data_IF_310312994935
#
_entry.id   IF_310312994935
#
_cell.length_a   1.000
_cell.length_b   1.000
_cell.length_c   1.000
_cell.angle_alpha   90.00
_cell.angle_beta   90.00
_cell.angle_gamma   90.00
#
_symmetry.space_group_name_H-M   'P 1'
#
loop_
_entity.id
_entity.type
_entity.pdbx_description
1 polymer ?
#
# COMPACT_ATOMS: atom_id res chain seq x y z
N UNK A 1 2.36 -3.16 -43.41
CA UNK A 1 2.58 -2.56 -42.55
C UNK A 1 3.18 -3.68 -41.22
N UNK A 2 4.52 -3.15 -40.60
CA UNK A 2 5.36 -3.77 -40.03
C UNK A 2 4.37 -3.65 -38.71
N UNK A 3 4.30 -4.68 -37.76
CA UNK A 3 4.00 -4.82 -36.73
C UNK A 3 5.26 -3.99 -35.68
N UNK A 4 4.47 -2.84 -34.87
CA UNK A 4 5.34 -2.16 -33.78
C UNK A 4 4.80 -3.12 -32.23
N UNK A 5 6.20 -4.04 -32.12
CA UNK A 5 6.21 -4.54 -31.06
C UNK A 5 7.97 -3.97 -30.18
N UNK A 6 7.29 -3.94 -28.57
CA UNK A 6 8.92 -4.02 -27.79
C UNK A 6 8.46 -5.22 -26.88
N UNK A 7 9.41 -5.30 -26.39
CA UNK A 7 9.47 -6.47 -25.27
C UNK A 7 9.60 -5.74 -24.08
N UNK A 8 8.67 -6.37 -23.28
CA UNK A 8 8.20 -5.53 -21.97
C UNK A 8 9.90 -5.59 -21.27
N UNK A 9 10.22 -5.14 -20.57
CA UNK A 9 11.91 -4.54 -19.67
C UNK A 9 10.55 -4.86 -18.30
N UNK A 10 11.23 -5.69 -17.35
CA UNK A 10 10.73 -5.18 -15.74
C UNK A 10 10.91 -3.93 -15.32
N UNK A 11 9.71 -3.41 -14.99
CA UNK A 11 9.20 -1.97 -14.53
C UNK A 11 9.64 -2.12 -13.06
N UNK A 12 10.10 -1.19 -12.00
CA UNK A 12 9.84 -0.47 -10.51
C UNK A 12 8.74 -1.12 -10.30
N UNK A 13 8.44 -2.36 -9.42
CA UNK A 13 7.37 -2.26 -8.50
C UNK A 13 6.76 -1.38 -7.68
N UNK A 14 5.10 -1.14 -7.78
CA UNK A 14 4.28 -0.43 -7.16
C UNK A 14 3.96 -1.52 -6.04
N UNK A 15 3.64 -1.40 -4.14
CA UNK A 15 3.64 -1.64 -3.63
C UNK A 15 3.04 -1.61 -2.51
N UNK A 16 2.09 -2.04 -2.35
CA UNK A 16 1.25 -1.64 -1.22
C UNK A 16 0.90 -2.77 -0.18
N UNK A 17 1.41 -1.98 1.05
CA UNK A 17 1.82 -3.42 2.16
C UNK A 17 0.63 -2.36 3.46
N UNK A 18 0.00 -3.10 3.42
CA UNK A 18 -0.98 -2.63 5.17
C UNK A 18 -1.23 -3.75 5.87
N UNK A 19 -1.42 -3.48 7.45
CA UNK A 19 -1.33 -4.38 8.44
C UNK A 19 -2.10 -3.11 9.84
N UNK A 20 -1.82 -3.65 10.80
CA UNK A 20 -1.69 -3.54 12.29
C UNK A 20 -1.21 -1.71 12.58
N UNK A 21 -1.25 -1.29 13.10
CA UNK A 21 -0.39 -0.17 13.70
C UNK A 21 0.67 -0.46 14.35
N UNK A 22 1.87 0.20 14.22
CA UNK A 22 3.38 -0.63 14.68
C UNK A 22 3.66 -2.25 14.37
N UNK A 23 3.30 -2.47 13.42
CA UNK A 23 3.76 -3.68 13.09
C UNK A 23 5.24 -3.37 12.51
N UNK A 24 5.53 -2.28 11.79
CA UNK A 24 6.53 -2.17 11.33
C UNK A 24 6.69 -1.43 9.39
N UNK A 25 5.48 -1.51 8.90
CA UNK A 25 5.41 -0.90 7.63
C UNK A 25 6.44 0.28 7.20
N UNK A 26 6.34 1.18 8.19
CA UNK A 26 7.45 2.41 8.11
C UNK A 26 8.84 2.34 8.13
N UNK A 27 8.87 1.26 8.95
CA UNK A 27 10.50 0.31 8.49
C UNK A 27 10.37 -0.46 7.53
N UNK A 28 9.67 -0.68 6.87
CA UNK A 28 9.49 -1.43 5.77
C UNK A 28 10.15 -0.42 4.21
N UNK A 29 9.49 0.73 4.26
CA UNK A 29 9.71 1.29 3.38
C UNK A 29 11.02 2.15 3.91
N UNK A 30 11.52 2.19 4.94
CA UNK A 30 12.85 3.12 5.27
C UNK A 30 14.14 1.72 4.76
N UNK A 31 13.82 0.69 4.69
CA UNK A 31 14.80 0.02 4.54
C UNK A 31 14.72 -0.58 2.80
N UNK A 32 13.83 -0.22 2.10
CA UNK A 32 14.31 0.07 0.59
C UNK A 32 15.61 1.13 0.17
N UNK A 33 15.53 0.61 -1.41
CA UNK A 33 17.22 1.57 -2.12
C UNK A 33 16.37 2.99 -2.20
N UNK A 34 17.28 4.17 -1.61
CA UNK A 34 17.37 5.47 -1.47
C UNK A 34 15.95 5.64 -1.01
N UNK A 35 15.54 5.53 -0.34
CA UNK A 35 13.69 5.81 -0.13
C UNK A 35 13.61 7.31 0.36
N UNK A 36 12.45 8.13 -0.46
CA UNK A 36 12.43 8.84 0.31
C UNK A 36 10.61 9.22 1.01
N UNK A 37 10.61 10.00 1.35
CA UNK A 37 8.86 9.76 2.40
C UNK A 37 8.35 10.59 1.97
N UNK A 38 7.03 10.66 1.58
CA UNK A 38 5.71 11.84 1.29
C UNK A 38 4.90 11.20 2.84
N UNK A 39 5.31 12.49 3.50
CA UNK A 39 4.76 11.81 5.23
C UNK A 39 3.20 12.71 4.89
N UNK A 40 2.27 12.10 5.20
CA UNK A 40 0.47 12.57 5.53
C UNK A 40 0.41 12.40 7.20
N UNK A 41 0.93 11.38 7.85
CA UNK A 41 0.67 11.20 9.17
C UNK A 41 1.58 11.49 9.93
N UNK A 42 1.98 11.68 10.99
CA UNK A 42 3.45 11.88 12.01
C UNK A 42 3.89 10.51 12.65
N UNK A 43 4.82 9.88 12.04
CA UNK A 43 5.31 8.29 12.54
C UNK A 43 6.26 7.99 12.17
N UNK A 44 7.28 9.23 11.61
CA UNK A 44 8.87 8.34 11.44
C UNK A 44 9.59 8.66 12.48
N UNK A 45 8.99 8.92 13.82
CA UNK A 45 10.03 9.63 15.31
C UNK A 45 10.46 8.31 15.15
N UNK A 46 12.11 8.47 15.40
CA UNK A 46 13.10 7.08 15.75
C UNK A 46 12.85 5.94 14.35
N UNK A 47 12.85 7.04 12.81
CA UNK A 47 13.29 6.19 11.71
C UNK A 47 14.00 7.34 11.10
N UNK A 48 15.57 7.02 10.74
CA UNK A 48 16.61 8.17 10.16
C UNK A 48 16.46 7.44 8.48
N UNK A 49 15.63 8.44 7.68
CA UNK A 49 15.14 8.64 6.64
C UNK A 49 14.87 9.83 6.05
N UNK A 50 15.04 10.04 4.60
CA UNK A 50 14.84 11.51 4.01
C UNK A 50 13.52 11.42 3.78
N UNK A 51 13.00 12.61 3.92
CA UNK A 51 11.70 12.91 4.27
C UNK A 51 11.19 14.21 3.63
N UNK A 52 10.21 14.24 3.02
CA UNK A 52 9.47 16.08 2.74
C UNK A 52 8.51 16.49 4.58
N UNK A 53 8.53 17.45 4.42
CA UNK A 53 7.53 18.00 5.84
C UNK A 53 6.66 17.31 5.45
N UNK A 54 5.37 17.61 6.60
CA UNK A 54 4.21 16.47 6.64
C UNK A 54 3.54 17.59 6.07
N UNK A 55 2.86 16.45 4.83
CA UNK A 55 1.64 17.22 3.83
C UNK A 55 0.30 17.51 4.81
N UNK A 56 -0.38 18.40 5.32
CA UNK A 56 -1.48 18.57 5.90
C UNK A 56 -2.52 18.96 4.30
N UNK A 57 -2.47 19.16 3.36
CA UNK A 57 -3.48 19.31 1.95
C UNK A 57 -3.18 17.94 0.84
N UNK A 58 -3.64 17.96 0.00
CA UNK A 58 -3.91 17.01 -0.98
C UNK A 58 -2.76 17.73 -2.25
N UNK A 59 -2.98 19.23 -2.36
CA UNK A 59 -2.00 19.76 -3.33
C UNK A 59 -0.78 20.06 -2.59
N UNK A 60 -0.24 19.46 -1.24
CA UNK A 60 0.98 19.85 -0.68
C UNK A 60 1.23 18.33 -0.80
N UNK A 61 0.82 17.44 -0.75
CA UNK A 61 1.36 15.48 -1.51
C UNK A 61 1.90 16.03 -2.98
N UNK A 62 1.14 16.44 -3.43
CA UNK A 62 1.43 16.42 -5.55
C UNK A 62 2.44 17.12 -5.82
N UNK A 63 2.52 18.34 -5.29
CA UNK A 63 3.89 19.50 -4.40
C UNK A 63 5.40 18.56 -4.78
N UNK A 64 5.13 17.70 -3.57
CA UNK A 64 5.71 16.91 -2.74
C UNK A 64 6.78 15.46 -4.04
N UNK A 65 5.24 15.03 -4.50
CA UNK A 65 5.59 14.05 -5.48
C UNK A 65 6.18 14.75 -7.10
N UNK A 66 5.38 16.25 -7.26
CA UNK A 66 5.69 16.69 -8.30
C UNK A 66 7.25 17.04 -8.35
N UNK A 67 7.91 17.56 -7.12
CA UNK A 67 9.55 17.71 -7.24
C UNK A 67 10.30 16.41 -7.35
N UNK A 68 9.86 15.37 -6.96
CA UNK A 68 10.51 14.20 -7.53
C UNK A 68 10.29 13.92 -9.15
N UNK A 69 9.42 14.31 -9.74
CA UNK A 69 9.19 14.33 -11.31
C UNK A 69 10.10 15.06 -11.81
N UNK A 70 10.30 16.38 -11.35
CA UNK A 70 10.94 17.59 -12.02
C UNK A 70 12.17 17.83 -11.88
N UNK A 71 12.80 17.77 -10.16
CA UNK A 71 14.43 17.75 -10.07
C UNK A 71 14.68 16.89 -10.12
N UNK A 72 16.25 16.93 -10.28
CA UNK A 72 17.30 15.86 -10.53
C UNK A 72 17.66 15.45 -8.70
N UNK A 73 17.72 14.25 -8.76
CA UNK A 73 18.03 13.57 -7.42
C UNK A 73 18.13 12.26 -7.36
N UNK A 74 19.06 11.53 -6.29
CA UNK A 74 19.46 10.23 -6.17
C UNK A 74 18.38 9.02 -5.68
N UNK A 75 16.98 9.78 -5.56
CA UNK A 75 16.03 9.11 -4.62
C UNK A 75 15.93 7.56 -5.52
N UNK A 76 15.65 6.37 -5.38
CA UNK A 76 14.99 4.98 -5.73
C UNK A 76 13.80 4.53 -5.98
N UNK A 77 13.45 5.26 -4.81
CA UNK A 77 11.92 4.52 -3.99
C UNK A 77 11.34 5.88 -3.22
N UNK A 78 9.66 5.96 -3.71
CA UNK A 78 8.87 7.01 -3.29
C UNK A 78 7.96 6.07 -2.31
N UNK A 79 8.05 6.79 -0.68
CA UNK A 79 6.94 6.21 -0.36
C UNK A 79 6.31 6.90 0.27
N UNK A 80 4.88 6.42 0.39
CA UNK A 80 3.79 7.54 0.79
C UNK A 80 3.26 6.16 1.58
N UNK A 81 3.11 7.96 3.24
CA UNK A 81 2.67 7.19 4.71
C UNK A 81 1.68 8.42 5.43
N UNK A 82 0.49 7.91 4.97
CA UNK A 82 -0.33 6.60 5.02
C UNK A 82 -1.25 7.11 4.26
N UNK A 83 -1.77 6.56 3.20
CA UNK A 83 -2.90 6.46 2.33
C UNK A 83 -4.21 6.48 3.44
N UNK A 84 -4.91 6.39 4.59
CA UNK A 84 -5.66 6.33 5.06
C UNK A 84 -5.85 7.54 5.68
N UNK A 85 -4.64 8.39 5.68
CA UNK A 85 -4.36 9.45 6.31
C UNK A 85 -4.87 10.32 5.30
N UNK A 86 -4.02 10.33 3.98
CA UNK A 86 -4.27 10.81 2.55
C UNK A 86 -6.13 10.95 2.40
N UNK A 87 -6.31 10.05 2.55
CA UNK A 87 -7.68 9.96 1.83
C UNK A 87 -9.01 10.94 2.67
N UNK A 88 -9.03 11.69 3.96
CA UNK A 88 -9.25 12.94 4.10
C UNK A 88 -8.95 13.92 3.68
N UNK A 89 -7.64 14.18 3.07
CA UNK A 89 -7.09 15.23 2.17
C UNK A 89 -7.55 15.02 0.95
N UNK A 90 -7.63 14.03 0.56
CA UNK A 90 -8.89 14.00 -1.20
C UNK A 90 -10.07 14.22 -1.27
N UNK A 91 -10.85 13.92 0.58
CA UNK A 91 -11.66 13.97 0.29
C UNK A 91 -12.34 15.76 0.65
N UNK A 92 -11.30 16.40 0.79
CA UNK A 92 -11.45 17.90 1.31
C UNK A 92 -10.96 18.36 -0.16
N UNK A 93 -9.98 17.91 -0.84
CA UNK A 93 -9.92 18.30 -2.44
C UNK A 93 -11.09 18.20 -3.33
N UNK A 94 -11.88 17.24 -3.09
CA UNK A 94 -12.89 16.66 -4.06
C UNK A 94 -14.10 17.80 -3.54
N UNK A 95 -14.20 17.95 -2.80
CA UNK A 95 -15.45 19.08 -2.27
C UNK A 95 -14.74 20.22 -2.73
N UNK A 96 -13.40 20.88 -2.60
CA UNK A 96 -12.75 21.78 -3.39
C UNK A 96 -13.17 22.14 -4.61
N UNK A 97 -12.74 20.72 -5.32
CA UNK A 97 -13.01 20.80 -7.25
C UNK A 97 -14.75 20.84 -7.34
N UNK A 98 -15.21 20.12 -6.61
CA UNK A 98 -16.82 19.97 -6.94
C UNK A 98 -17.46 20.30 -5.59
N UNK A 99 -17.80 22.42 -5.71
CA UNK A 99 -18.40 22.65 -4.39
C UNK A 99 -19.70 22.53 -4.14
N UNK A 100 -20.20 22.35 -5.59
CA UNK A 100 -21.76 22.08 -5.54
C UNK A 100 -22.34 20.68 -5.91
N UNK A 101 -23.45 19.95 -5.09
CA UNK A 101 -24.02 18.74 -5.27
C UNK A 101 -25.82 18.89 -5.67
N UNK A 102 -26.19 18.15 -5.90
CA UNK A 102 -27.57 18.11 -6.57
C UNK A 102 -28.48 19.42 -6.03
N UNK A 103 -28.98 19.86 -7.43
CA UNK A 103 -29.87 20.97 -7.21
C UNK A 103 -29.09 22.45 -6.47
N UNK A 104 -27.68 22.30 -7.41
CA UNK A 104 -27.20 23.26 -6.73
C UNK A 104 -26.63 23.77 -5.26
N UNK A 105 -26.69 22.59 -4.12
CA UNK A 105 -26.97 22.65 -3.02
C UNK A 105 -25.06 22.90 -2.49
N UNK A 106 -24.46 24.22 -1.78
CA UNK A 106 -22.89 24.03 -1.67
C UNK A 106 -22.85 22.34 -0.59
N UNK A 107 -21.87 21.94 -1.08
CA UNK A 107 -21.22 20.65 -0.08
C UNK A 107 -20.20 21.17 0.45
N UNK A 108 -20.26 20.92 2.06
CA UNK A 108 -19.03 21.23 2.75
C UNK A 108 -18.26 19.92 3.03
N UNK A 109 -18.93 18.68 2.72
CA UNK A 109 -18.24 17.33 3.14
C UNK A 109 -18.41 16.06 1.90
N UNK A 110 -17.65 15.09 1.81
CA UNK A 110 -18.06 14.16 0.88
C UNK A 110 -19.06 13.42 1.53
N UNK A 111 -20.01 13.38 2.15
CA UNK A 111 -21.40 12.63 2.74
C UNK A 111 -22.71 14.11 1.98
N UNK A 112 -22.55 14.78 1.78
CA UNK A 112 -23.64 16.08 1.57
C UNK A 112 -23.90 15.75 0.01
N UNK A 113 -23.29 15.33 -1.15
CA UNK A 113 -23.52 15.18 -2.13
C UNK A 113 -24.99 14.11 -2.21
N UNK A 114 -24.64 13.06 -1.02
CA UNK A 114 -25.61 12.06 -1.23
C UNK A 114 -25.57 10.74 -1.82
N UNK A 115 -25.96 9.57 -1.49
CA UNK A 115 -26.10 8.44 -1.95
C UNK A 115 -24.92 7.92 -2.59
N UNK A 116 -23.80 8.01 -1.66
CA UNK A 116 -22.02 7.60 -1.99
C UNK A 116 -21.44 8.98 -3.14
N UNK A 117 -22.09 9.90 -3.94
CA UNK A 117 -21.70 10.46 -5.14
C UNK A 117 -20.59 11.07 -4.80
N UNK A 118 -20.23 11.55 -3.57
CA UNK A 118 -19.25 12.46 -3.23
C UNK A 118 -17.96 11.46 -3.04
N UNK A 119 -17.72 10.60 -2.78
CA UNK A 119 -16.85 9.06 -3.01
C UNK A 119 -16.23 8.48 -4.54
N UNK A 120 -17.56 8.71 -5.45
CA UNK A 120 -17.29 8.50 -6.67
C UNK A 120 -16.55 9.85 -7.43
N UNK A 121 -17.00 11.27 -7.20
CA UNK A 121 -15.76 12.27 -7.51
C UNK A 121 -14.60 12.21 -7.18
N UNK A 122 -14.37 11.78 -5.69
CA UNK A 122 -13.17 11.22 -5.29
C UNK A 122 -12.16 10.43 -5.98
N UNK A 123 -12.93 9.58 -6.62
CA UNK A 123 -12.25 8.78 -7.70
C UNK A 123 -11.05 9.63 -9.01
N UNK A 124 -11.86 10.77 -9.39
CA UNK A 124 -11.01 11.73 -10.07
C UNK A 124 -9.65 12.19 -9.04
N UNK A 125 -9.75 12.49 -8.10
CA UNK A 125 -8.34 13.50 -7.22
C UNK A 125 -7.80 11.91 -6.99
N UNK A 126 -8.01 10.90 -6.68
CA UNK A 126 -7.46 9.28 -6.62
C UNK A 126 -6.55 9.02 -7.81
N UNK A 127 -7.30 9.69 -9.26
CA UNK A 127 -6.75 9.09 -10.58
C UNK A 127 -5.36 10.23 -10.49
N UNK A 128 -5.52 11.26 -10.18
CA UNK A 128 -4.17 12.35 -10.66
C UNK A 128 -3.35 12.01 -9.92
N UNK A 129 -3.64 11.27 -8.45
CA UNK A 129 -2.65 11.06 -7.37
C UNK A 129 -1.91 9.33 -8.30
N UNK A 130 -2.60 8.64 -8.58
CA UNK A 130 -2.08 7.42 -9.14
C UNK A 130 -1.37 7.88 -10.54
N UNK A 131 -1.56 8.72 -11.40
CA UNK A 131 -0.87 8.88 -12.30
C UNK A 131 0.54 9.88 -12.32
N UNK A 132 0.59 10.69 -11.37
CA UNK A 132 1.95 10.82 -10.49
C UNK A 132 2.66 9.80 -10.38
N UNK A 133 2.11 9.12 -9.35
CA UNK A 133 3.49 8.20 -8.99
C UNK A 133 3.10 6.72 -10.47
N UNK A 134 2.56 6.78 -11.33
CA UNK A 134 2.40 5.84 -12.18
C UNK A 134 4.17 7.03 -13.10
N UNK A 135 3.52 8.01 -13.60
CA UNK A 135 4.73 9.01 -14.38
C UNK A 135 6.01 8.76 -13.27
N UNK A 136 6.45 8.34 -11.63
CA UNK A 136 7.82 8.36 -11.33
C UNK A 136 8.05 6.84 -11.38
N UNK A 137 6.85 6.07 -11.54
CA UNK A 137 7.58 4.59 -11.68
C UNK A 137 7.82 4.53 -13.41
N UNK A 138 7.37 5.25 -14.13
CA UNK A 138 7.75 4.97 -15.55
C UNK A 138 8.68 5.98 -16.50
N UNK A 139 8.62 7.07 -15.65
CA UNK A 139 9.61 8.12 -16.66
C UNK A 139 11.32 8.19 -15.31
N UNK A 140 11.21 8.57 -14.06
CA UNK A 140 11.98 8.20 -12.86
C UNK A 140 12.04 7.05 -12.50
N UNK A 141 12.25 6.20 -12.95
CA UNK A 141 12.30 4.80 -12.63
C UNK A 141 12.08 4.37 -10.86
N UNK A 142 11.09 4.64 -10.49
CA UNK A 142 11.37 4.52 -9.14
C UNK A 142 10.64 3.62 -8.72
N UNK A 143 10.80 2.89 -7.82
CA UNK A 143 9.53 2.21 -6.74
C UNK A 143 8.87 2.97 -6.02
N UNK A 144 7.54 2.64 -6.34
CA UNK A 144 6.32 3.05 -5.78
C UNK A 144 5.99 2.38 -3.97
N UNK A 145 6.02 2.63 -3.08
CA UNK A 145 5.82 1.92 -1.56
C UNK A 145 4.49 2.89 -1.03
N UNK A 146 3.63 2.10 -0.92
CA UNK A 146 2.23 2.58 -0.57
C UNK A 146 1.91 1.90 0.97
N UNK A 147 1.73 2.71 2.11
CA UNK A 147 1.38 2.11 2.90
C UNK A 147 0.02 2.42 3.58
N UNK A 148 -0.63 1.90 4.49
CA UNK A 148 -2.00 1.51 5.30
C UNK A 148 -2.05 0.74 6.07
N UNK A 149 -2.99 1.62 6.69
CA UNK A 149 -3.38 0.64 7.71
C UNK A 149 -4.43 -0.38 7.74
N UNK A 150 -4.28 -1.51 8.44
CA UNK A 150 -5.79 -2.70 8.23
C UNK A 150 -6.63 -1.88 9.13
N UNK A 151 -7.96 -2.24 8.73
CA UNK A 151 -9.08 -2.34 9.67
C UNK A 151 -10.14 -3.73 9.14
N UNK A 152 -10.71 -4.34 10.10
CA UNK A 152 -11.70 -5.73 9.99
C UNK A 152 -13.25 -4.91 9.66
N UNK A 153 -13.58 -5.88 8.49
CA UNK A 153 -14.83 -5.37 8.37
C UNK A 153 -15.58 -7.00 8.18
N UNK A 154 -17.45 -6.70 8.20
CA UNK A 154 -17.61 -8.04 7.61
C UNK A 154 -17.29 -8.32 6.54
N UNK A 155 -17.40 -9.61 5.60
CA UNK A 155 -17.18 -9.81 4.78
C UNK A 155 -18.01 -11.20 4.04
N UNK A 156 -18.85 -10.42 2.95
CA UNK A 156 -20.07 -10.77 2.37
C UNK A 156 -19.27 -12.20 1.40
N UNK A 157 -19.39 -13.18 1.63
CA UNK A 157 -18.58 -14.52 0.61
C UNK A 157 -20.18 -15.16 0.07
N UNK A 158 -20.56 -15.08 -1.32
CA UNK A 158 -20.97 -15.57 -1.50
C UNK A 158 -21.04 -17.26 -1.46
N UNK A 159 -20.08 -17.82 -0.96
CA UNK A 159 -19.79 -19.58 -0.86
C UNK A 159 -19.68 -20.27 0.51
N UNK A 160 -19.53 -18.99 1.41
CA UNK A 160 -19.64 -19.03 2.98
C UNK A 160 -20.57 -18.05 3.73
N UNK A 161 -20.67 -18.25 4.83
CA UNK A 161 -21.37 -17.60 5.91
C UNK A 161 -20.40 -16.39 6.25
N UNK A 162 -20.88 -14.80 6.26
CA UNK A 162 -20.67 -13.80 6.64
C UNK A 162 -19.69 -14.14 7.90
N UNK A 163 -18.50 -13.53 7.80
CA UNK A 163 -17.05 -13.61 8.26
C UNK A 163 -16.41 -12.41 8.71
N UNK A 164 -15.21 -12.11 9.55
CA UNK A 164 -14.51 -11.04 9.64
C UNK A 164 -13.26 -11.02 8.78
N UNK A 165 -13.19 -10.08 8.19
CA UNK A 165 -11.66 -10.01 7.08
C UNK A 165 -11.02 -8.66 7.57
N UNK A 166 -9.68 -9.06 7.76
CA UNK A 166 -8.83 -7.45 7.61
C UNK A 166 -8.91 -7.22 5.87
N UNK A 167 -9.39 -5.66 5.99
CA UNK A 167 -9.20 -4.83 4.59
C UNK A 167 -8.34 -3.67 5.01
N UNK A 168 -7.89 -3.17 3.98
CA UNK A 168 -7.24 -1.85 3.98
C UNK A 168 -8.50 -0.64 4.27
N UNK A 169 -7.36 0.08 5.21
CA UNK A 169 -8.55 1.17 6.43
C UNK A 169 -9.06 2.61 4.86
N UNK A 170 -9.68 2.15 4.20
CA UNK A 170 -9.61 3.34 2.90
C UNK A 170 -11.41 3.09 2.67
N UNK A 171 -12.01 3.95 2.09
CA UNK A 171 -13.23 3.38 1.15
C UNK A 171 -13.38 2.56 0.46
N UNK A 172 -14.30 1.79 0.24
CA UNK A 172 -14.29 0.71 -0.49
C UNK A 172 -13.96 0.80 -2.03
N UNK A 173 -14.43 2.06 -2.59
CA UNK A 173 -13.73 2.06 -4.00
C UNK A 173 -12.28 2.43 -3.94
N UNK A 174 -12.02 3.02 -3.20
CA UNK A 174 -10.50 3.85 -3.39
C UNK A 174 -9.62 2.22 -3.01
N UNK A 175 -9.78 1.19 -2.01
CA UNK A 175 -9.35 0.41 -0.99
C UNK A 175 -9.00 -0.37 -2.75
N UNK A 176 -10.13 -0.82 -3.73
CA UNK A 176 -10.17 -1.33 -4.76
C UNK A 176 -9.24 -1.12 -5.94
N UNK A 177 -9.27 0.60 -6.22
CA UNK A 177 -8.15 0.95 -6.95
C UNK A 177 -6.78 0.83 -6.50
N UNK A 178 -6.44 0.89 -5.26
CA UNK A 178 -5.24 1.19 -4.48
C UNK A 178 -4.39 -0.74 -5.22
N UNK A 179 -5.33 -1.56 -4.50
CA UNK A 179 -5.50 -3.03 -4.69
C UNK A 179 -4.43 -3.55 -6.53
N UNK A 180 -6.05 -2.61 -7.16
CA UNK A 180 -5.91 -2.97 -8.98
C UNK A 180 -4.42 -2.17 -9.22
N UNK A 181 -4.15 -1.15 -9.01
CA UNK A 181 -2.92 -0.36 -8.96
C UNK A 181 -1.64 -1.15 -8.79
N UNK A 182 -1.73 -1.66 -7.58
CA UNK A 182 -0.54 -2.75 -6.90
C UNK A 182 0.22 -3.69 -7.66
N UNK A 183 1.30 -3.79 -7.75
CA UNK A 183 1.72 -5.31 -8.86
C UNK A 183 2.07 -5.70 -7.31
N UNK A 184 2.61 -5.81 -5.94
CA UNK A 184 2.26 -6.31 -4.62
C UNK A 184 1.60 -5.78 -3.96
N UNK A 185 0.87 -6.59 -3.14
CA UNK A 185 -0.06 -6.61 -1.83
C UNK A 185 0.32 -7.17 -0.83
N UNK A 186 1.11 -6.37 0.13
CA UNK A 186 1.79 -7.26 1.48
C UNK A 186 0.36 -6.96 2.36
N UNK A 187 0.15 -7.79 3.38
CA UNK A 187 -0.48 -7.98 4.70
C UNK A 187 0.79 -7.89 5.34
N UNK A 188 1.10 -7.46 6.09
CA UNK A 188 1.47 -7.46 7.06
C UNK A 188 0.97 -7.88 8.76
N UNK A 189 1.44 -8.92 9.68
CA UNK A 189 0.72 -8.96 10.57
C UNK A 189 2.04 -10.32 11.67
N UNK A 190 1.05 -10.41 13.05
CA UNK A 190 1.41 -11.22 13.66
C UNK A 190 1.44 -12.51 13.15
N UNK A 191 2.12 -13.84 13.37
CA UNK A 191 2.15 -14.99 13.15
C UNK A 191 1.27 -15.75 14.39
N UNK A 192 0.33 -16.34 13.54
CA UNK A 192 -1.39 -16.61 14.91
C UNK A 192 -1.16 -18.13 14.68
N UNK A 193 -0.12 -18.83 14.98
CA UNK A 193 -0.87 -20.00 15.47
C UNK A 193 -1.81 -20.77 15.64
N UNK A 194 -2.63 -21.37 15.68
CA UNK A 194 -3.84 -22.24 16.42
C UNK A 194 -3.48 -23.62 16.94
N UNK A 195 -2.96 -23.28 18.25
CA UNK A 195 -3.05 -24.72 19.00
C UNK A 195 -4.22 -25.31 19.93
N UNK A 196 -4.60 -26.22 18.79
CA UNK A 196 -6.03 -27.08 19.70
C UNK A 196 -5.62 -27.95 20.71
N UNK A 197 -6.21 -27.39 21.78
CA UNK A 197 -6.04 -27.98 23.05
C UNK A 197 -6.35 -29.31 23.25
N UNK A 198 -5.71 -30.63 23.26
CA UNK A 198 -6.32 -31.59 23.38
C UNK A 198 -7.61 -31.81 24.51
N UNK A 199 -8.86 -32.82 23.97
CA UNK A 199 -10.16 -32.64 24.69
C UNK A 199 -9.60 -33.11 26.22
N UNK A 200 -9.53 -32.55 26.88
CA UNK A 200 -10.09 -32.94 28.54
C UNK A 200 -11.73 -33.08 28.48
N UNK A 201 -11.96 -34.68 28.85
CA UNK A 201 -13.48 -35.07 28.93
C UNK A 201 -14.12 -34.34 29.45
N UNK A 202 -14.19 -32.97 29.64
CA UNK A 202 -15.57 -32.52 30.02
C UNK A 202 -15.59 -30.95 29.88
N UNK A 203 -15.19 -30.53 28.50
CA UNK A 203 -15.58 -29.08 27.87
C UNK A 203 -15.62 -29.05 26.51
N UNK A 204 -15.92 -28.51 26.10
CA UNK A 204 -15.99 -27.84 24.53
C UNK A 204 -14.54 -27.31 24.42
N UNK A 205 -13.33 -27.64 23.79
CA UNK A 205 -11.89 -27.25 23.99
C UNK A 205 -11.89 -25.65 23.01
N UNK A 206 -11.85 -24.45 24.16
CA UNK A 206 -11.78 -23.14 23.58
C UNK A 206 -10.20 -23.50 22.61
N UNK A 207 -10.32 -23.14 21.20
CA UNK A 207 -9.43 -22.94 21.05
C UNK A 207 -8.83 -21.13 20.95
N UNK A 208 -7.54 -21.40 21.67
CA UNK A 208 -6.33 -20.24 22.22
C UNK A 208 -5.47 -20.00 21.12
N UNK A 209 -5.47 -18.37 20.49
CA UNK A 209 -4.68 -17.62 19.65
C UNK A 209 -2.99 -18.15 20.66
N UNK A 210 -2.15 -18.41 20.03
CA UNK A 210 -1.28 -18.40 20.63
C UNK A 210 -0.46 -18.24 19.42
N UNK A 211 0.05 -16.62 19.78
CA UNK A 211 1.29 -15.70 19.37
C UNK A 211 2.74 -15.77 19.50
N UNK A 212 3.44 -16.91 18.71
CA UNK A 212 4.72 -15.93 18.96
C UNK A 212 5.67 -14.85 19.11
N UNK A 213 4.73 -13.71 18.81
CA UNK A 213 5.42 -12.08 18.70
C UNK A 213 6.00 -12.23 17.44
N UNK A 214 6.26 -13.21 16.34
CA UNK A 214 7.13 -13.26 15.14
C UNK A 214 5.73 -12.32 13.83
N UNK A 215 6.69 -11.77 13.04
CA UNK A 215 5.79 -10.83 12.27
C UNK A 215 6.18 -11.16 11.17
N UNK A 216 5.24 -11.44 10.36
CA UNK A 216 5.19 -12.29 8.44
C UNK A 216 4.29 -11.41 7.93
N UNK A 217 5.14 -10.79 6.69
CA UNK A 217 4.42 -10.17 5.21
C UNK A 217 4.02 -11.45 4.63
N UNK A 218 2.60 -11.82 4.59
CA UNK A 218 1.86 -12.17 3.37
C UNK A 218 1.61 -11.83 1.88
N UNK A 219 1.79 -12.65 1.17
CA UNK A 219 1.94 -12.45 0.10
C UNK A 219 0.88 -12.86 -1.23
N UNK A 220 0.51 -13.81 -0.55
CA UNK A 220 -1.19 -14.44 -0.97
C UNK A 220 -2.14 -14.39 -0.47
N UNK A 221 -3.35 -13.96 -0.74
CA UNK A 221 -4.92 -13.98 -0.20
C UNK A 221 -5.39 -14.93 0.70
N UNK A 222 -5.93 -14.75 1.44
CA UNK A 222 -6.44 -15.76 2.45
C UNK A 222 -7.90 -15.33 2.99
N UNK A 223 -8.60 -16.27 3.81
CA UNK A 223 -10.57 -15.75 3.68
C UNK A 223 -10.32 -14.61 5.00
N UNK A 224 -9.59 -14.35 5.79
CA UNK A 224 -9.11 -13.35 6.92
C UNK A 224 -8.19 -12.09 6.44
N UNK A 225 -7.68 -12.40 5.03
CA UNK A 225 -6.76 -11.16 4.44
C UNK A 225 -6.82 -10.56 2.89
N UNK A 226 -7.01 -9.41 2.28
CA UNK A 226 -6.16 -9.25 1.37
C UNK A 226 -4.87 -9.68 1.08
N UNK A 227 -4.09 -10.30 0.01
CA UNK A 227 -2.98 -10.06 -0.41
C UNK A 227 -2.55 -10.63 -1.65
N UNK A 228 -1.63 -10.65 -2.18
CA UNK A 228 -1.41 -11.05 -3.90
C UNK A 228 -0.01 -10.13 -4.56
N UNK A 229 0.56 -10.70 -5.58
CA UNK A 229 1.73 -10.44 -5.63
C UNK A 229 1.82 -11.25 -7.33
N UNK A 230 2.73 -10.37 -8.44
CA UNK A 230 2.67 -11.07 -10.00
C UNK A 230 4.05 -11.47 -10.01
N UNK A 231 4.88 -12.10 -8.94
CA UNK A 231 6.18 -12.13 -9.08
C UNK A 231 6.39 -13.37 -8.60
N UNK A 232 5.82 -14.29 -8.01
CA UNK A 232 5.42 -15.30 -7.67
C UNK A 232 6.55 -15.47 -6.38
N UNK A 233 6.22 -14.80 -5.70
CA UNK A 233 6.95 -14.46 -4.20
C UNK A 233 5.81 -15.76 -3.50
N UNK A 234 7.38 -16.08 -2.08
CA UNK A 234 6.36 -16.62 -1.06
C UNK A 234 5.72 -16.73 -0.94
N UNK A 235 4.54 -17.63 -0.18
CA UNK A 235 2.87 -17.14 0.17
C UNK A 235 3.58 -16.48 1.58
N UNK A 236 3.98 -16.81 2.67
CA UNK A 236 4.91 -15.82 3.62
C UNK A 236 6.26 -15.55 3.91
N UNK A 237 6.85 -14.73 4.18
CA UNK A 237 7.81 -14.14 4.28
C UNK A 237 8.19 -13.17 5.43
N UNK A 238 9.27 -14.41 6.24
CA UNK A 238 9.70 -13.50 7.92
C UNK A 238 9.88 -12.11 7.62
N UNK A 239 8.83 -11.25 8.48
CA UNK A 239 9.23 -9.65 8.59
C UNK A 239 9.81 -9.47 9.73
N UNK A 240 11.17 -9.41 9.67
CA UNK A 240 12.63 -9.30 10.93
C UNK A 240 12.68 -7.44 10.79
N UNK A 241 13.25 -7.52 12.45
CA UNK A 241 14.43 -6.13 11.59
C UNK A 241 15.31 -5.76 11.11
N UNK A 242 15.62 -6.69 10.46
CA UNK A 242 16.77 -7.06 9.62
C UNK A 242 16.48 -6.95 8.29
N UNK A 243 15.76 -6.21 7.64
CA UNK A 243 15.27 -6.13 5.96
C UNK A 243 15.49 -7.67 5.30
N UNK A 244 16.13 -8.52 5.79
CA UNK A 244 16.15 -9.28 4.85
C UNK A 244 14.61 -10.10 4.20
N UNK A 245 13.49 -10.17 4.05
CA UNK A 245 12.82 -9.64 3.45
C UNK A 245 13.13 -9.05 2.08
N UNK A 246 13.74 -8.05 2.03
CA UNK A 246 13.96 -6.73 0.83
C UNK A 246 14.82 -8.03 -0.14
N UNK A 247 15.93 -8.76 0.71
CA UNK A 247 16.30 -9.69 -0.47
C UNK A 247 15.68 -10.98 -1.08
N UNK A 248 14.62 -11.48 -0.42
CA UNK A 248 13.11 -12.25 -1.30
C UNK A 248 12.54 -11.25 -2.14
N UNK A 249 12.18 -10.22 -2.08
CA UNK A 249 11.67 -9.50 -2.73
C UNK A 249 12.36 -9.47 -4.20
N UNK A 250 13.46 -8.93 -3.41
CA UNK A 250 14.28 -8.35 -4.94
C UNK A 250 14.76 -9.93 -6.17
N UNK A 251 15.10 -10.67 -5.28
CA UNK A 251 15.02 -11.84 -6.16
C UNK A 251 13.88 -12.24 -7.02
N UNK A 252 12.78 -11.79 -6.26
CA UNK A 252 11.65 -12.26 -7.19
C UNK A 252 11.51 -11.42 -8.60
N UNK A 253 11.58 -10.02 -7.88
CA UNK A 253 11.35 -8.80 -9.06
C UNK A 253 12.03 -8.43 -9.95
N UNK A 254 11.80 -9.15 -11.18
CA UNK A 254 12.68 -8.71 -12.62
C UNK A 254 13.61 -7.48 -12.43
N UNK A 255 12.75 -6.35 -11.86
CA UNK A 255 13.55 -4.65 -12.47
C UNK A 255 14.57 -4.91 -11.18
N UNK A 256 14.90 -5.51 -10.01
CA UNK A 256 15.85 -5.39 -9.30
C UNK A 256 16.97 -6.53 -9.53
N UNK A 257 16.74 -7.34 -10.48
CA UNK A 257 17.72 -8.50 -11.10
C UNK A 257 18.75 -7.50 -12.18
N UNK A 258 17.79 -6.51 -12.93
CA UNK A 258 18.59 -5.83 -13.86
C UNK A 258 19.29 -5.09 -13.41
N UNK A 259 19.27 -4.33 -12.41
CA UNK A 259 20.14 -3.54 -11.73
C UNK A 259 21.50 -4.03 -11.10
N UNK A 260 21.13 -5.13 -11.41
CA UNK A 260 22.72 -6.28 -10.33
C UNK A 260 23.23 -6.16 -10.98
N UNK A 261 23.20 -6.83 -12.44
CA UNK A 261 23.98 -7.14 -13.45
C UNK A 261 24.53 -6.50 -14.29
N UNK A 262 24.10 -4.50 -14.34
CA UNK A 262 24.59 -3.53 -14.81
C UNK A 262 25.62 -3.27 -13.91
N UNK A 263 25.42 -3.02 -12.48
CA UNK A 263 26.51 -2.91 -11.87
C UNK A 263 27.88 -3.98 -11.68
N UNK A 264 27.41 -5.10 -12.19
CA UNK A 264 28.36 -6.06 -12.03
C UNK A 264 29.49 -6.01 -13.88
N UNK A 265 28.87 -5.50 -14.74
CA UNK A 265 29.32 -5.22 -16.19
C UNK A 265 30.55 -3.82 -15.90
N UNK A 266 30.06 -3.09 -15.36
CA UNK A 266 30.76 -1.78 -15.01
C UNK A 266 31.90 -1.36 -13.93
N UNK A 267 32.09 -2.45 -13.36
CA UNK A 267 33.30 -3.14 -12.44
C UNK A 267 34.83 -4.26 -13.18
#
# INVERSE_FOLDING_TARGET
>A
MTLNTTKTTGKPPRILIYGPQKIGKSSFGALADKPVFVQVEDGLDGISVDSFPRAYSFEEVMSNLQSLAEQEHSFNTVVVDSLDWLEPLVWKETVSRVPYGDKGKKVENIEDYGYGKGFAHAMDVWKDYLDMLDYLRNERNMTVIQIAHAQIRKFENPETDIYDRYEIKLQKSAAAKMMEHSDIILFANYFVGVKKEEKSMSKEGRKRAVGSGERVLYTEERPAFMAGNRYSLPSEIPFDKNGAYWQTIAEAVPFFNSTVSEKKANV
#
